data_IF_274963070201
#
_entry.id   IF_274963070201
#
_cell.length_a   1.000
_cell.length_b   1.000
_cell.length_c   1.000
_cell.angle_alpha   90.00
_cell.angle_beta   90.00
_cell.angle_gamma   90.00
#
_symmetry.space_group_name_H-M   'P 1'
#
loop_
_entity.id
_entity.type
_entity.pdbx_description
1 polymer ?
#
# COMPACT_ATOMS: atom_id res chain seq x y z
N UNK A 1 -0.34 -28.06 60.33
CA UNK A 1 -1.74 -28.46 60.20
C UNK A 1 -2.54 -27.39 59.11
N UNK A 2 -2.92 -28.59 58.56
CA UNK A 2 -4.03 -27.64 56.96
C UNK A 2 -2.84 -27.09 56.19
N UNK A 3 -2.82 -27.31 54.77
CA UNK A 3 -3.47 -28.03 53.49
C UNK A 3 -3.83 -26.97 52.68
N UNK A 4 -3.47 -27.01 51.31
CA UNK A 4 -3.09 -27.04 50.04
C UNK A 4 -4.36 -25.52 49.65
N UNK A 5 -4.25 -24.98 48.90
CA UNK A 5 -4.97 -24.86 47.66
C UNK A 5 -3.46 -24.80 46.40
N UNK A 6 -3.44 -25.67 45.70
CA UNK A 6 -2.71 -25.60 44.81
C UNK A 6 -4.04 -24.91 43.64
N UNK A 7 -3.68 -23.87 43.23
CA UNK A 7 -4.01 -22.54 42.25
C UNK A 7 -2.97 -22.85 41.32
N UNK A 8 -3.51 -23.71 40.06
CA UNK A 8 -2.65 -24.11 38.61
C UNK A 8 -3.25 -22.60 37.57
N UNK A 9 -2.21 -21.40 38.07
CA UNK A 9 -2.40 -20.97 37.16
C UNK A 9 -1.45 -21.45 35.87
N UNK A 10 -2.39 -21.71 35.05
CA UNK A 10 -2.16 -22.06 33.47
C UNK A 10 -2.23 -20.43 32.41
N UNK A 11 -0.80 -19.91 32.84
CA UNK A 11 -0.79 -18.87 31.99
C UNK A 11 -1.22 -18.91 30.40
N UNK A 12 -2.30 -19.30 30.23
CA UNK A 12 -2.21 -18.74 28.80
C UNK A 12 -1.09 -17.56 27.98
N UNK A 13 -0.08 -18.10 27.96
CA UNK A 13 0.84 -17.38 26.64
C UNK A 13 -0.11 -17.26 25.61
N UNK A 14 -1.07 -16.43 25.07
CA UNK A 14 -0.98 -16.01 23.89
C UNK A 14 -0.25 -15.33 23.64
N UNK A 15 0.60 -15.91 22.46
CA UNK A 15 1.94 -15.23 21.85
C UNK A 15 1.03 -14.92 20.92
N UNK A 16 0.28 -13.40 20.82
CA UNK A 16 0.09 -12.52 19.72
C UNK A 16 1.53 -12.20 18.78
N UNK A 17 1.36 -13.08 17.83
CA UNK A 17 2.41 -12.93 16.28
C UNK A 17 1.45 -11.23 16.25
N UNK A 18 2.26 -10.21 16.56
CA UNK A 18 2.06 -9.03 16.17
C UNK A 18 2.78 -9.14 14.93
N UNK A 19 2.12 -9.04 13.68
CA UNK A 19 2.18 -8.96 12.15
C UNK A 19 2.47 -7.66 12.35
N UNK A 20 3.71 -6.97 12.37
CA UNK A 20 4.03 -5.64 12.51
C UNK A 20 3.80 -5.09 11.06
N UNK A 21 2.56 -4.66 10.58
CA UNK A 21 2.89 -3.53 9.62
C UNK A 21 3.78 -2.52 9.56
N UNK A 22 5.01 -2.62 9.21
CA UNK A 22 5.85 -0.83 9.04
C UNK A 22 5.67 0.22 8.88
N UNK A 23 5.76 1.28 8.96
CA UNK A 23 5.17 2.62 8.12
C UNK A 23 6.48 2.82 7.41
N UNK A 24 6.17 3.23 6.32
CA UNK A 24 7.20 3.46 5.25
C UNK A 24 6.99 5.28 5.31
N UNK A 25 7.79 5.94 5.89
CA UNK A 25 7.94 7.09 5.78
C UNK A 25 8.64 7.86 4.68
N UNK A 26 9.62 7.11 3.95
CA UNK A 26 10.20 7.76 2.81
C UNK A 26 9.72 7.73 1.28
N UNK A 27 8.39 7.54 1.26
CA UNK A 27 7.91 8.18 0.03
C UNK A 27 7.51 9.53 -0.49
N UNK A 28 7.23 9.82 -1.19
CA UNK A 28 7.37 10.83 -2.41
C UNK A 28 6.20 11.11 -3.00
N UNK A 29 5.27 12.50 -2.72
CA UNK A 29 4.28 12.41 -3.85
C UNK A 29 4.92 13.30 -5.24
N UNK A 30 3.92 12.63 -6.63
CA UNK A 30 4.22 12.49 -7.75
C UNK A 30 3.79 14.50 -7.93
N UNK A 31 4.67 14.91 -9.09
CA UNK A 31 4.44 16.31 -9.12
C UNK A 31 3.09 16.57 -9.73
N UNK A 32 2.07 17.73 -9.75
CA UNK A 32 0.82 17.81 -9.96
C UNK A 32 0.02 17.00 -9.46
N UNK A 33 0.17 16.32 -8.30
CA UNK A 33 -0.84 15.45 -7.75
C UNK A 33 -2.16 16.24 -7.07
N UNK A 34 -3.13 15.59 -7.38
CA UNK A 34 -4.59 16.26 -6.80
C UNK A 34 -4.82 15.43 -5.49
N UNK A 35 -4.07 15.36 -4.46
CA UNK A 35 -4.47 14.31 -3.44
C UNK A 35 -3.44 14.83 -2.02
N UNK A 36 -3.47 14.37 -1.15
CA UNK A 36 -2.54 13.81 -0.17
C UNK A 36 -2.65 12.80 0.33
N UNK A 37 -1.34 12.20 0.75
CA UNK A 37 -1.01 10.66 1.20
C UNK A 37 -0.78 10.45 2.26
N UNK A 38 -1.37 9.84 3.65
CA UNK A 38 -0.46 9.63 4.82
C UNK A 38 -0.21 8.30 4.92
N UNK A 39 0.53 7.74 5.92
CA UNK A 39 0.01 6.54 6.86
C UNK A 39 0.63 5.28 5.92
N UNK A 40 1.76 5.59 5.55
CA UNK A 40 1.73 4.81 4.09
C UNK A 40 2.22 2.97 5.33
N UNK A 41 1.47 1.80 4.84
CA UNK A 41 2.16 0.90 5.65
C UNK A 41 2.58 -0.31 4.47
N UNK A 42 3.76 -1.25 4.61
CA UNK A 42 3.82 -2.33 3.61
C UNK A 42 3.97 -3.48 4.40
N UNK A 43 3.49 -4.70 4.04
CA UNK A 43 3.28 -5.41 5.03
C UNK A 43 4.03 -6.77 3.77
N UNK A 44 5.03 -7.97 4.22
CA UNK A 44 5.91 -7.48 4.95
C UNK A 44 7.14 -6.19 4.68
N UNK A 45 7.99 -5.41 5.53
CA UNK A 45 8.85 -4.66 5.44
C UNK A 45 9.16 -3.97 6.54
N UNK A 46 10.19 -4.61 7.24
CA UNK A 46 11.03 -4.87 8.05
C UNK A 46 12.02 -3.72 8.24
N UNK A 47 12.63 -3.34 6.81
CA UNK A 47 13.14 -2.34 6.69
C UNK A 47 12.87 -1.03 6.47
N UNK A 48 11.42 -0.80 6.96
CA UNK A 48 10.73 0.37 6.97
C UNK A 48 11.33 1.17 8.34
N UNK A 49 11.27 0.86 9.18
CA UNK A 49 11.93 0.59 10.40
C UNK A 49 13.55 1.53 10.43
N UNK A 50 14.27 0.84 9.29
CA UNK A 50 15.28 1.98 9.04
C UNK A 50 15.31 2.68 7.59
N UNK A 51 14.20 2.99 7.65
CA UNK A 51 14.06 4.05 6.10
C UNK A 51 14.46 3.35 5.01
N UNK A 52 14.56 1.77 4.94
CA UNK A 52 15.54 1.58 3.61
C UNK A 52 14.26 1.12 3.19
N UNK A 53 14.20 0.40 1.70
CA UNK A 53 13.39 0.21 0.63
C UNK A 53 12.97 -1.18 1.06
N UNK A 54 11.52 -1.54 1.12
CA UNK A 54 10.93 -2.76 1.54
C UNK A 54 11.52 -4.07 0.64
N UNK A 55 12.56 -4.97 0.90
CA UNK A 55 12.92 -6.34 0.21
C UNK A 55 11.28 -7.03 0.30
N UNK A 56 11.00 -6.96 -0.97
CA UNK A 56 9.80 -8.11 -1.24
C UNK A 56 10.37 -9.33 -2.30
N UNK A 57 10.16 -10.81 -1.62
CA UNK A 57 10.65 -12.01 -2.24
C UNK A 57 9.65 -12.02 -3.45
N UNK A 58 10.42 -12.37 -4.49
CA UNK A 58 9.08 -13.02 -5.81
C UNK A 58 8.29 -14.70 -4.67
N UNK A 59 7.03 -14.33 -5.52
CA UNK A 59 6.18 -15.61 -5.07
C UNK A 59 5.14 -15.38 -3.56
N UNK A 60 5.68 -14.30 -3.14
CA UNK A 60 5.11 -13.76 -1.80
C UNK A 60 3.82 -12.76 -2.12
N UNK A 61 3.23 -12.93 -1.44
CA UNK A 61 1.58 -11.92 -0.93
C UNK A 61 2.64 -10.65 0.14
N UNK A 62 2.21 -9.36 -0.80
CA UNK A 62 3.12 -8.31 -0.16
C UNK A 62 1.24 -7.42 0.40
N UNK A 63 1.10 -6.54 1.49
CA UNK A 63 0.15 -5.78 1.16
C UNK A 63 0.81 -4.46 1.26
N UNK A 64 -0.29 -3.43 0.64
CA UNK A 64 0.21 -1.96 0.91
C UNK A 64 -1.35 -1.15 1.10
N UNK A 65 -1.04 -0.08 2.61
CA UNK A 65 -2.67 -0.11 3.55
C UNK A 65 -1.74 1.58 3.11
N UNK A 66 -2.67 2.46 2.69
CA UNK A 66 -2.56 3.89 3.07
C UNK A 66 -3.82 4.65 3.20
N UNK A 67 -3.61 6.13 3.88
CA UNK A 67 -4.92 6.64 3.99
C UNK A 67 -4.64 7.90 2.99
N UNK A 68 -5.99 8.64 2.47
CA UNK A 68 -5.69 9.54 1.31
C UNK A 68 -6.49 10.71 1.36
N UNK A 69 -6.61 11.92 0.81
CA UNK A 69 -7.55 12.55 1.10
C UNK A 69 -7.58 13.43 -0.47
N UNK A 70 -8.27 13.23 -1.22
CA UNK A 70 -8.52 13.17 -2.94
C UNK A 70 -8.56 15.09 -2.88
N UNK A 71 -8.45 15.86 -4.09
CA UNK A 71 -9.06 16.66 -4.11
C UNK A 71 -10.44 17.19 -4.90
N UNK A 72 -10.68 15.59 -5.98
CA UNK A 72 -11.53 15.51 -6.89
C UNK A 72 -12.41 14.09 -5.92
N UNK A 73 -13.73 14.20 -6.75
CA UNK A 73 -14.22 13.54 -6.48
C UNK A 73 -14.38 12.11 -7.97
N UNK A 74 -14.76 10.58 -7.57
CA UNK A 74 -15.01 10.40 -8.57
C UNK A 74 -15.82 8.74 -8.66
N UNK A 75 -17.13 8.52 -9.19
CA UNK A 75 -17.75 7.11 -9.09
C UNK A 75 -17.18 6.23 -9.65
N UNK A 76 -16.16 5.87 -10.81
CA UNK A 76 -15.69 4.78 -11.56
C UNK A 76 -13.91 5.13 -11.43
N UNK A 77 -13.47 5.43 -10.24
CA UNK A 77 -11.96 5.70 -10.38
C UNK A 77 -11.35 4.36 -10.76
N UNK A 78 -9.86 4.76 -11.42
CA UNK A 78 -9.24 3.62 -12.13
C UNK A 78 -7.81 3.63 -11.33
N UNK A 79 -7.23 2.93 -11.06
CA UNK A 79 -5.86 2.68 -10.45
C UNK A 79 -4.49 1.44 -11.28
N UNK A 80 -3.36 2.23 -11.36
CA UNK A 80 -2.45 1.67 -11.83
C UNK A 80 -1.08 1.54 -10.88
N UNK A 81 -0.42 0.60 -10.68
CA UNK A 81 1.23 1.00 -10.33
C UNK A 81 1.94 0.72 -11.67
N UNK A 82 2.84 1.49 -11.30
CA UNK A 82 4.12 1.66 -12.49
C UNK A 82 5.64 1.43 -12.09
N UNK A 83 6.33 0.75 -12.43
CA UNK A 83 7.28 0.16 -12.41
C UNK A 83 8.69 2.27 -13.13
N UNK A 84 8.69 3.17 -12.14
CA UNK A 84 9.47 4.33 -12.84
C UNK A 84 11.01 3.78 -13.79
N UNK A 85 10.88 4.70 -14.44
CA UNK A 85 12.47 3.89 -15.26
C UNK A 85 12.67 5.12 -16.14
N UNK A 86 14.14 4.97 -16.62
CA UNK A 86 14.66 6.81 -17.88
C UNK A 86 13.72 6.98 -18.57
N UNK A 87 12.83 5.96 -19.24
CA UNK A 87 12.74 6.52 -20.92
C UNK A 87 11.30 6.66 -20.16
N UNK A 88 10.11 5.06 -19.61
CA UNK A 88 8.74 4.93 -19.50
C UNK A 88 8.56 4.35 -18.73
N UNK A 89 7.39 4.76 -17.77
CA UNK A 89 6.97 4.14 -16.70
C UNK A 89 6.06 3.02 -17.32
N UNK A 90 6.82 1.16 -16.81
CA UNK A 90 6.46 -0.06 -16.77
C UNK A 90 5.24 0.17 -16.09
N UNK A 91 3.90 -0.43 -15.99
CA UNK A 91 2.55 -0.64 -15.94
C UNK A 91 3.03 -2.17 -15.09
N UNK A 92 2.47 -2.47 -13.83
CA UNK A 92 2.50 -3.26 -13.41
C UNK A 92 1.30 -4.05 -13.84
N UNK A 93 1.47 -5.29 -14.11
CA UNK A 93 -0.12 -6.24 -15.01
C UNK A 93 -0.74 -6.82 -14.38
N UNK A 94 -0.02 -6.73 -13.18
CA UNK A 94 -1.32 -8.19 -12.03
C UNK A 94 -2.44 -7.17 -11.57
N UNK A 95 -2.06 -6.12 -11.49
CA UNK A 95 -3.79 -5.26 -10.43
C UNK A 95 -4.87 -4.70 -11.44
N UNK A 96 -5.72 -5.29 -10.54
CA UNK A 96 -7.27 -4.85 -11.61
C UNK A 96 -6.82 -3.26 -11.05
N UNK A 97 -7.30 -2.51 -12.62
CA UNK A 97 -7.29 -1.30 -12.70
C UNK A 97 -8.43 -0.79 -11.61
N UNK A 98 -9.44 -1.36 -11.41
CA UNK A 98 -10.44 -0.74 -11.14
C UNK A 98 -10.51 -0.18 -9.19
N UNK A 99 -10.41 0.88 -9.15
CA UNK A 99 -10.06 1.41 -8.13
C UNK A 99 -10.88 0.35 -6.80
N UNK A 100 -12.30 1.22 -7.11
CA UNK A 100 -13.17 0.00 -6.02
C UNK A 100 -12.90 -1.19 -5.15
N UNK A 101 -12.41 -1.82 -5.77
CA UNK A 101 -11.74 -3.10 -5.17
C UNK A 101 -10.56 -2.98 -3.94
N UNK A 102 -10.32 -1.57 -4.17
CA UNK A 102 -9.10 -1.07 -3.11
C UNK A 102 -9.33 -0.08 -2.58
N UNK A 103 -10.31 0.80 -2.31
CA UNK A 103 -11.02 1.96 -1.68
C UNK A 103 -12.64 2.03 -1.43
N UNK A 104 -12.94 2.49 -0.95
CA UNK A 104 -15.00 2.77 -0.77
C UNK A 104 -15.13 3.58 -1.64
N UNK A 105 -15.97 2.96 -2.65
CA UNK A 105 -16.56 4.21 -3.80
C UNK A 105 -18.07 4.82 -3.42
N UNK A 106 -18.32 5.62 -4.05
CA UNK A 106 -17.64 6.95 -4.43
C UNK A 106 -16.31 7.59 -3.69
N UNK A 107 -15.37 7.77 -4.62
CA UNK A 107 -14.41 8.44 -4.00
C UNK A 107 -14.72 9.72 -3.20
N UNK A 108 -15.27 10.34 -2.50
CA UNK A 108 -15.34 12.00 -2.48
C UNK A 108 -14.20 12.36 -2.19
N UNK A 109 -14.52 14.07 -2.89
CA UNK A 109 -13.91 15.17 -2.43
C UNK A 109 -13.51 15.80 -1.15
N UNK A 110 -12.01 16.22 -1.07
CA UNK A 110 -12.01 16.50 0.30
C UNK A 110 -12.46 15.58 1.45
N UNK A 111 -11.98 14.17 1.34
CA UNK A 111 -12.90 13.22 2.44
C UNK A 111 -11.39 12.22 2.59
N UNK A 112 -11.10 12.04 3.84
CA UNK A 112 -10.04 11.00 3.90
C UNK A 112 -10.89 9.83 4.07
N UNK A 113 -10.10 8.69 3.25
CA UNK A 113 -10.40 7.49 2.62
C UNK A 113 -9.51 6.83 2.91
N UNK A 114 -9.34 5.49 3.37
CA UNK A 114 -8.61 4.24 3.49
C UNK A 114 -8.33 3.21 2.04
N UNK A 115 -6.92 3.29 1.79
CA UNK A 115 -6.43 2.31 0.67
C UNK A 115 -6.19 1.05 1.20
N UNK A 116 -6.34 -0.21 0.67
CA UNK A 116 -5.87 -1.92 1.25
C UNK A 116 -5.68 -2.26 -0.12
N UNK A 117 -4.66 -2.63 -0.63
CA UNK A 117 -4.20 -3.62 -1.25
C UNK A 117 -3.32 -4.80 -1.42
N UNK A 118 -3.72 -5.91 -1.76
CA UNK A 118 -2.75 -7.28 -1.54
C UNK A 118 -2.17 -7.44 -2.88
N UNK A 119 -0.74 -7.02 -2.51
CA UNK A 119 -0.09 -7.53 -4.21
C UNK A 119 0.66 -8.62 -4.03
N UNK A 120 0.30 -9.71 -4.83
CA UNK A 120 1.18 -10.35 -5.55
C UNK A 120 2.27 -10.53 -6.02
N UNK A 121 3.74 -10.67 -5.74
CA UNK A 121 5.10 -10.39 -5.90
C UNK A 121 5.20 -11.71 -7.19
N UNK A 122 4.59 -11.34 -8.06
CA UNK A 122 4.82 -12.25 -9.63
C UNK A 122 6.46 -12.65 -9.35
N UNK A 123 7.03 -13.85 -9.97
CA UNK A 123 8.36 -14.28 -10.33
C UNK A 123 8.39 -13.76 -11.72
N UNK A 124 7.96 -13.09 -12.54
CA UNK A 124 7.75 -12.57 -13.77
C UNK A 124 8.47 -11.24 -13.58
N UNK A 125 8.29 -10.55 -12.59
CA UNK A 125 9.23 -9.02 -11.90
C UNK A 125 10.41 -9.72 -11.41
N UNK A 126 11.62 -8.94 -12.85
CA UNK A 126 12.88 -9.33 -12.35
C UNK A 126 13.33 -8.74 -10.98
N UNK A 127 14.35 -9.72 -10.60
CA UNK A 127 14.87 -8.78 -9.11
C UNK A 127 15.90 -7.81 -9.82
N UNK A 128 15.29 -6.63 -8.93
CA UNK A 128 15.74 -5.29 -9.09
C UNK A 128 15.22 -4.30 -7.81
N UNK A 129 15.81 -3.27 -7.54
CA UNK A 129 15.61 -2.23 -7.56
C UNK A 129 14.70 -1.58 -8.13
N UNK A 130 13.21 -0.73 -7.59
CA UNK A 130 12.26 -0.46 -8.08
C UNK A 130 11.50 1.12 -7.43
N UNK A 131 11.55 2.25 -8.17
CA UNK A 131 10.54 2.87 -7.39
C UNK A 131 9.07 2.74 -8.57
N UNK A 132 8.40 2.63 -7.41
CA UNK A 132 7.03 2.12 -7.32
C UNK A 132 6.22 3.56 -7.30
N UNK A 133 5.53 3.85 -8.71
CA UNK A 133 4.47 4.81 -8.63
C UNK A 133 3.30 4.45 -8.50
N UNK A 134 2.48 4.81 -7.42
CA UNK A 134 1.23 4.37 -7.18
C UNK A 134 0.55 5.28 -7.95
N UNK A 135 -0.42 5.38 -8.86
CA UNK A 135 -1.30 6.02 -9.24
C UNK A 135 -2.76 5.44 -9.21
N UNK A 136 -3.75 6.79 -8.96
CA UNK A 136 -5.58 6.63 -9.16
C UNK A 136 -5.37 7.79 -9.50
N UNK A 137 -6.92 7.85 -10.25
CA UNK A 137 -7.57 9.05 -11.20
C UNK A 137 -8.68 8.41 -11.35
N UNK A 138 -9.61 9.80 -11.77
CA UNK A 138 -11.07 9.59 -11.90
C UNK A 138 -11.06 9.60 -13.72
N UNK A 139 -11.74 8.60 -14.11
CA UNK A 139 -11.84 7.76 -15.52
C UNK A 139 -13.14 8.25 -16.06
N UNK A 140 -14.19 8.97 -15.41
CA UNK A 140 -15.57 9.37 -16.09
C UNK A 140 -14.75 10.03 -17.45
N UNK A 141 -15.84 9.88 -18.26
CA UNK A 141 -15.85 10.69 -19.37
C UNK A 141 -15.36 12.07 -19.31
N UNK A 142 -16.09 13.03 -18.64
CA UNK A 142 -15.87 14.63 -18.48
C UNK A 142 -14.93 14.59 -17.21
N UNK A 143 -13.98 13.60 -16.82
CA UNK A 143 -13.15 14.33 -15.63
C UNK A 143 -11.91 14.90 -16.70
N UNK A 144 -11.49 15.81 -15.52
CA UNK A 144 -10.27 16.13 -15.91
C UNK A 144 -8.93 15.48 -15.79
N UNK A 145 -8.40 15.61 -16.87
CA UNK A 145 -6.86 14.32 -16.84
C UNK A 145 -5.74 14.94 -15.70
N UNK A 146 -6.12 16.02 -14.87
CA UNK A 146 -5.46 16.16 -13.93
C UNK A 146 -5.79 15.70 -12.46
N UNK A 147 -7.38 15.34 -12.40
CA UNK A 147 -8.11 14.61 -11.63
C UNK A 147 -7.47 13.60 -11.15
N UNK A 148 -6.18 13.64 -11.00
CA UNK A 148 -5.34 12.29 -9.99
C UNK A 148 -4.57 12.45 -8.77
N UNK A 149 -4.58 11.07 -8.05
CA UNK A 149 -3.50 10.80 -7.59
C UNK A 149 -2.15 10.02 -7.46
N UNK A 150 -0.96 10.51 -6.99
CA UNK A 150 -0.02 9.89 -7.43
C UNK A 150 0.82 10.26 -6.13
N UNK A 151 1.89 9.27 -5.85
CA UNK A 151 2.85 9.03 -5.06
C UNK A 151 3.58 8.13 -5.51
N UNK A 152 5.40 7.81 -4.81
CA UNK A 152 6.13 6.78 -5.05
C UNK A 152 6.63 6.68 -4.05
N UNK A 153 7.19 5.28 -4.06
CA UNK A 153 7.94 4.42 -2.65
C UNK A 153 8.93 3.70 -3.36
N UNK A 154 9.92 3.17 -2.80
CA UNK A 154 11.13 2.55 -3.19
C UNK A 154 11.03 1.18 -2.51
N UNK A 155 10.78 -0.18 -3.32
CA UNK A 155 11.01 -1.22 -2.97
C UNK A 155 11.83 -2.10 -3.84
N UNK A 156 12.96 -3.50 -3.29
CA UNK A 156 13.68 -4.37 -4.20
C UNK A 156 12.67 -5.84 -4.36
N UNK A 157 12.71 -5.98 -5.33
CA UNK A 157 12.32 -7.32 -5.14
C UNK A 157 13.86 -8.34 -5.52
N UNK A 158 13.40 -8.90 -4.50
CA UNK A 158 14.65 -10.30 -3.91
C UNK A 158 14.17 -11.69 -4.51
#
# INVERSE_FOLDING_TARGET
MAIFVLTVVVGLMFAASAVNAEQVNNFRMCRNTHCEVYDVFIDPCPEALDNQACELPQTVNASIAFKYKPKFGSTLPKTRLYAETLLLDLPFMDMDTNACLYTRCPMVKDTEQIWLYNLFVSKNYPRSSYTVKFKFWDNEPNAPSNDECCFKFDIKIV
#
